data_IF_602641283237
#
_entry.id   IF_602641283237
#
_cell.length_a   1.000
_cell.length_b   1.000
_cell.length_c   1.000
_cell.angle_alpha   90.00
_cell.angle_beta   90.00
_cell.angle_gamma   90.00
#
_symmetry.space_group_name_H-M   'P 1'
#
loop_
_entity.id
_entity.type
_entity.pdbx_description
1 polymer ?
#
# COMPACT_ATOMS: atom_id res chain seq x y z
N UNK A 1 -27.95 -0.25 2.60
CA UNK A 1 -26.77 -0.43 2.46
C UNK A 1 -26.37 -1.97 1.66
N UNK A 2 -25.70 -1.71 0.85
CA UNK A 2 -24.79 -2.89 0.19
C UNK A 2 -24.01 -3.89 0.35
N UNK A 3 -24.57 -4.68 0.77
CA UNK A 3 -23.67 -5.80 1.33
C UNK A 3 -23.50 -6.81 -0.05
N UNK A 4 -22.04 -7.19 -0.38
CA UNK A 4 -21.36 -7.70 -0.91
C UNK A 4 -20.95 -9.45 -0.72
N UNK A 5 -20.68 -9.76 -1.44
CA UNK A 5 -20.02 -11.40 -0.78
C UNK A 5 -19.12 -11.06 -0.91
N UNK A 6 -18.04 -11.70 -0.17
CA UNK A 6 -16.78 -12.03 -0.13
C UNK A 6 -16.26 -12.91 -1.21
N UNK A 7 -15.40 -12.62 -1.56
CA UNK A 7 -14.70 -13.28 -2.95
C UNK A 7 -13.88 -14.54 -2.80
N UNK A 8 -13.44 -14.40 -1.18
CA UNK A 8 -12.93 -15.85 -0.40
C UNK A 8 -13.72 -16.71 0.14
N UNK A 9 -14.54 -16.16 1.28
CA UNK A 9 -15.48 -16.90 1.89
C UNK A 9 -16.43 -16.89 1.84
N UNK A 10 -17.34 -16.23 0.09
CA UNK A 10 -18.48 -16.17 0.38
C UNK A 10 -19.35 -16.03 1.07
N UNK A 11 -19.24 -15.44 2.35
CA UNK A 11 -20.26 -14.54 3.48
C UNK A 11 -20.49 -13.18 2.84
N UNK A 12 -21.63 -12.88 3.10
CA UNK A 12 -21.81 -11.35 3.23
C UNK A 12 -21.63 -10.27 4.15
N UNK A 13 -20.80 -9.63 3.55
CA UNK A 13 -19.90 -8.06 3.94
C UNK A 13 -19.85 -6.55 3.47
N UNK A 14 -20.16 -5.86 4.68
CA UNK A 14 -20.31 -4.52 4.65
C UNK A 14 -19.27 -4.49 2.85
N UNK A 15 -19.77 -3.37 1.82
CA UNK A 15 -19.07 -2.93 0.94
C UNK A 15 -18.09 -1.62 1.53
N UNK A 16 -18.44 -0.97 3.00
CA UNK A 16 -17.57 -0.57 3.36
C UNK A 16 -16.17 -1.03 4.47
N UNK A 17 -16.65 -2.19 4.63
CA UNK A 17 -15.68 -2.99 5.23
C UNK A 17 -13.86 -3.14 4.53
N UNK A 18 -13.07 -2.63 5.12
CA UNK A 18 -11.67 -2.42 5.00
C UNK A 18 -11.51 -4.31 4.92
N UNK A 19 -11.63 -5.18 5.81
CA UNK A 19 -11.10 -6.26 5.30
C UNK A 19 -12.40 -7.09 6.24
N UNK A 20 -12.52 -8.61 5.52
CA UNK A 20 -13.67 -9.45 5.31
C UNK A 20 -13.47 -9.68 7.83
N UNK A 21 -14.48 -9.61 7.89
CA UNK A 21 -14.48 -10.18 9.72
C UNK A 21 -14.03 -11.14 9.70
N UNK A 22 -14.80 -12.06 8.44
CA UNK A 22 -14.74 -13.79 8.57
C UNK A 22 -13.15 -14.19 8.54
N UNK A 23 -12.81 -13.63 6.91
CA UNK A 23 -11.45 -14.45 6.89
C UNK A 23 -10.49 -13.52 6.68
N UNK A 24 -10.50 -12.62 7.07
CA UNK A 24 -9.77 -11.29 6.66
C UNK A 24 -9.08 -10.60 5.99
N UNK A 25 -9.23 -11.27 4.70
CA UNK A 25 -9.28 -11.06 3.35
C UNK A 25 -9.74 -9.30 3.12
N UNK A 26 -8.51 -8.41 2.63
CA UNK A 26 -8.66 -7.02 2.27
C UNK A 26 -10.14 -7.19 1.30
N UNK A 27 -11.44 -6.32 1.38
CA UNK A 27 -12.27 -6.34 0.52
C UNK A 27 -11.56 -4.75 -0.38
N UNK A 28 -11.31 -3.93 0.52
CA UNK A 28 -10.66 -2.89 0.27
C UNK A 28 -9.41 -2.96 -0.41
N UNK A 29 -8.76 -2.80 -1.39
CA UNK A 29 -7.89 -3.02 -1.86
C UNK A 29 -7.04 -1.64 -1.96
N UNK A 30 -7.00 -0.72 -1.15
CA UNK A 30 -6.62 0.44 -0.86
C UNK A 30 -5.14 -0.13 0.18
N UNK A 31 -4.35 0.35 -0.50
CA UNK A 31 -2.48 0.18 0.24
C UNK A 31 -2.59 0.78 1.25
N UNK A 32 -2.44 0.52 2.78
CA UNK A 32 -2.41 1.22 3.88
C UNK A 32 -0.85 0.47 4.86
N UNK A 33 -0.70 2.26 5.20
CA UNK A 33 0.70 1.82 5.96
C UNK A 33 0.53 0.97 7.00
N UNK A 34 1.14 -0.16 7.15
CA UNK A 34 1.28 -1.47 7.74
C UNK A 34 1.91 -1.06 9.43
N UNK A 35 2.61 0.07 9.84
CA UNK A 35 2.34 0.55 11.16
C UNK A 35 1.72 1.30 11.56
N UNK A 36 0.86 2.23 10.65
CA UNK A 36 -0.12 3.05 11.27
C UNK A 36 -1.97 2.84 10.92
N UNK A 37 -1.67 1.70 9.86
CA UNK A 37 -3.02 1.60 8.90
C UNK A 37 -3.84 2.76 8.21
N UNK A 38 -3.04 4.08 7.89
CA UNK A 38 -3.95 5.15 7.41
C UNK A 38 -3.89 5.12 5.97
N UNK A 39 -4.90 5.25 5.40
CA UNK A 39 -4.80 5.06 3.46
C UNK A 39 -4.16 6.08 2.94
N UNK A 40 -3.06 7.38 3.71
CA UNK A 40 -2.39 8.42 3.12
C UNK A 40 -1.00 8.11 2.68
N UNK A 41 -0.83 6.68 1.63
CA UNK A 41 0.02 6.60 1.22
C UNK A 41 0.45 7.17 -0.06
N UNK A 42 1.77 7.84 -0.48
CA UNK A 42 2.09 8.00 -1.82
C UNK A 42 3.08 7.34 -2.23
N UNK A 43 3.08 7.12 -3.94
CA UNK A 43 3.90 6.11 -4.65
C UNK A 43 5.23 6.91 -4.45
N UNK A 44 6.80 6.33 -4.30
CA UNK A 44 7.52 7.45 -4.18
C UNK A 44 7.75 6.77 -5.90
N UNK A 45 7.56 7.62 -6.91
CA UNK A 45 7.65 8.05 -8.21
C UNK A 45 9.22 8.09 -8.48
N UNK A 46 9.57 7.30 -9.01
CA UNK A 46 11.00 7.01 -9.74
C UNK A 46 12.02 8.11 -9.71
N UNK A 47 11.64 9.51 -10.56
CA UNK A 47 11.99 10.87 -10.33
C UNK A 47 13.25 11.06 -9.60
N UNK A 48 12.79 10.87 -8.32
CA UNK A 48 13.72 11.54 -7.13
C UNK A 48 15.24 10.70 -7.25
N UNK A 49 15.23 9.28 -7.93
CA UNK A 49 16.20 8.49 -7.92
C UNK A 49 16.83 8.23 -8.82
N UNK A 50 16.54 8.59 -10.35
CA UNK A 50 16.92 9.12 -11.13
C UNK A 50 18.09 10.11 -11.16
N UNK A 51 17.50 10.90 -10.24
CA UNK A 51 19.08 11.97 -10.36
C UNK A 51 20.16 11.32 -9.03
N UNK A 52 20.22 11.05 -8.16
CA UNK A 52 21.11 9.65 -7.24
C UNK A 52 21.85 8.75 -8.55
N UNK A 53 21.29 8.21 -9.49
CA UNK A 53 21.80 7.18 -10.53
C UNK A 53 23.15 8.74 -11.45
N UNK A 54 22.19 9.24 -11.93
CA UNK A 54 22.98 10.38 -12.70
C UNK A 54 23.97 10.99 -12.68
N UNK A 55 24.15 10.83 -10.68
CA UNK A 55 24.86 11.65 -10.13
C UNK A 55 25.77 10.78 -9.12
N UNK A 56 25.52 9.87 -9.20
CA UNK A 56 26.40 8.82 -8.51
C UNK A 56 26.46 7.61 -9.31
N UNK A 57 26.52 7.16 -10.30
CA UNK A 57 26.86 6.36 -11.25
C UNK A 57 26.02 4.82 -10.61
N UNK A 58 26.00 3.93 -11.26
CA UNK A 58 25.60 2.46 -11.36
C UNK A 58 25.37 1.95 -10.34
N UNK A 59 25.84 2.09 -9.50
CA UNK A 59 25.80 1.90 -7.48
C UNK A 59 24.96 2.02 -6.63
N UNK A 60 23.76 3.01 -7.20
CA UNK A 60 22.61 3.43 -6.32
C UNK A 60 21.36 2.75 -7.22
N UNK A 61 21.66 1.92 -8.23
CA UNK A 61 20.31 0.95 -8.63
C UNK A 61 19.85 0.02 -6.96
N UNK A 62 20.63 -0.40 -6.73
CA UNK A 62 20.30 -1.60 -5.24
C UNK A 62 19.70 -1.14 -4.04
N UNK A 63 19.54 -0.15 -4.36
CA UNK A 63 18.87 0.99 -2.83
C UNK A 63 17.34 0.69 -2.86
N UNK A 64 16.50 0.83 -3.89
CA UNK A 64 15.32 1.00 -4.03
C UNK A 64 14.58 0.15 -4.74
N UNK A 65 13.78 -0.63 -3.51
CA UNK A 65 12.91 -1.30 -3.63
C UNK A 65 11.62 -0.97 -2.31
N UNK A 66 11.55 -0.03 -1.78
CA UNK A 66 10.11 0.35 -1.02
C UNK A 66 9.79 1.71 -2.22
N UNK A 67 8.39 0.86 -2.59
CA UNK A 67 7.45 1.94 -3.50
C UNK A 67 6.50 2.77 -2.87
N UNK A 68 6.43 3.04 -2.14
CA UNK A 68 5.13 3.21 -1.10
C UNK A 68 6.17 3.60 0.42
N UNK A 69 5.66 4.84 0.30
CA UNK A 69 5.96 6.21 1.55
C UNK A 69 4.45 6.36 2.34
N UNK A 70 4.29 6.20 3.59
CA UNK A 70 2.62 6.44 4.46
C UNK A 70 3.31 8.46 4.89
N UNK A 71 2.03 9.41 4.46
CA UNK A 71 2.16 10.58 5.13
C UNK A 71 2.75 10.30 6.64
N UNK A 72 1.61 9.86 7.21
CA UNK A 72 1.63 10.11 8.80
C UNK A 72 2.39 9.22 9.29
N UNK A 73 3.35 8.31 9.09
CA UNK A 73 4.03 7.63 9.96
C UNK A 73 4.94 7.53 9.48
N UNK A 74 5.66 8.30 8.45
CA UNK A 74 6.79 8.19 7.31
C UNK A 74 7.61 7.13 7.18
N UNK A 75 6.73 5.76 7.33
CA UNK A 75 7.24 4.39 7.33
C UNK A 75 7.40 4.22 5.46
N UNK A 76 8.68 3.74 5.02
CA UNK A 76 8.86 3.46 3.68
C UNK A 76 8.48 1.56 3.54
N UNK A 77 7.75 1.12 2.80
CA UNK A 77 7.43 -0.17 2.39
C UNK A 77 7.65 -0.23 0.50
#
# INVERSE_FOLDING_TARGET
>A
MALIKCSECGKEVSSKAHSCPNCGNPIDTAIRCPKCRSTNVKLISGTSKAVSIALWGAFAANKVMSKYVCNNCKHKF
#
